data_IF_195524032043
#
_entry.id   IF_195524032043
#
_cell.length_a   1.000
_cell.length_b   1.000
_cell.length_c   1.000
_cell.angle_alpha   90.00
_cell.angle_beta   90.00
_cell.angle_gamma   90.00
#
_symmetry.space_group_name_H-M   'P 1'
#
loop_
_entity.id
_entity.type
_entity.pdbx_description
1 polymer ?
#
# COMPACT_ATOMS: atom_id res chain seq x y z
N UNK A 1 16.01 2.70 14.88
CA UNK A 1 16.16 2.79 13.55
C UNK A 1 16.35 1.18 13.13
N UNK A 2 14.96 1.17 12.61
CA UNK A 2 14.53 -0.15 12.05
C UNK A 2 15.62 -0.45 11.08
N UNK A 3 15.97 -1.47 10.98
CA UNK A 3 16.47 -2.01 9.43
C UNK A 3 15.82 -2.90 8.52
N UNK A 4 15.74 -1.89 7.24
CA UNK A 4 14.59 -1.33 6.64
C UNK A 4 15.38 -2.37 5.18
N UNK A 5 16.65 -2.95 5.18
CA UNK A 5 17.14 -3.68 4.17
C UNK A 5 17.16 -5.52 3.72
N UNK A 6 17.00 -5.68 4.80
CA UNK A 6 16.41 -7.02 5.23
C UNK A 6 15.12 -7.51 4.74
N UNK A 7 14.02 -6.96 4.45
CA UNK A 7 13.09 -7.41 4.44
C UNK A 7 12.63 -6.97 2.43
N UNK A 8 14.11 -6.02 2.42
CA UNK A 8 13.75 -6.16 0.33
C UNK A 8 14.64 -7.07 -0.26
N UNK A 9 15.45 -7.28 0.40
CA UNK A 9 16.69 -8.46 -0.82
C UNK A 9 16.25 -9.76 -0.23
N UNK A 10 15.30 -10.37 0.68
CA UNK A 10 14.54 -11.62 0.56
C UNK A 10 13.20 -11.21 -0.87
N UNK A 11 13.23 -9.92 -0.57
CA UNK A 11 11.87 -9.95 -1.64
C UNK A 11 12.67 -9.76 -2.87
N UNK A 12 13.61 -9.56 -3.22
CA UNK A 12 14.82 -9.42 -4.50
C UNK A 12 14.96 -10.93 -5.25
N UNK A 13 14.23 -12.03 -4.73
CA UNK A 13 13.63 -13.28 -4.84
C UNK A 13 12.25 -12.41 -5.40
N UNK A 14 12.42 -11.53 -6.75
CA UNK A 14 11.32 -11.24 -7.14
C UNK A 14 11.27 -12.51 -8.27
N UNK A 15 9.65 -13.34 -8.14
CA UNK A 15 9.02 -13.48 -9.03
C UNK A 15 9.24 -12.67 -10.18
N UNK A 16 10.28 -12.22 -10.71
CA UNK A 16 10.39 -11.37 -11.68
C UNK A 16 9.70 -11.95 -13.33
N UNK A 17 8.42 -11.96 -12.96
CA UNK A 17 7.84 -12.36 -14.26
C UNK A 17 8.30 -11.19 -15.22
N UNK A 18 9.59 -11.21 -16.37
CA UNK A 18 10.57 -10.67 -16.74
C UNK A 18 9.35 -10.06 -17.70
N UNK A 19 9.11 -8.73 -17.82
CA UNK A 19 7.95 -8.12 -19.17
C UNK A 19 9.38 -7.32 -19.80
N UNK A 20 10.66 -7.78 -19.89
CA UNK A 20 11.04 -7.73 -21.29
C UNK A 20 10.73 -8.60 -22.36
N UNK A 21 10.20 -7.19 -23.03
CA UNK A 21 10.01 -7.58 -24.72
C UNK A 21 11.42 -7.97 -24.88
N UNK A 22 12.41 -8.73 -24.70
CA UNK A 22 13.06 -9.47 -25.52
C UNK A 22 12.14 -10.00 -26.78
N UNK A 23 12.88 -9.84 -28.06
CA UNK A 23 12.49 -10.42 -29.16
C UNK A 23 12.19 -11.97 -29.08
N UNK A 24 11.54 -12.83 -29.73
CA UNK A 24 11.24 -13.78 -28.94
C UNK A 24 12.17 -14.66 -29.72
N UNK A 25 12.63 -15.51 -28.93
CA UNK A 25 13.73 -16.59 -29.22
C UNK A 25 14.95 -16.28 -29.59
N UNK A 26 15.44 -15.32 -28.23
CA UNK A 26 16.89 -15.09 -28.49
C UNK A 26 17.49 -14.93 -26.74
N UNK A 27 17.97 -16.36 -26.78
CA UNK A 27 18.66 -16.84 -25.09
C UNK A 27 19.67 -16.91 -25.12
N UNK A 28 20.46 -16.61 -25.98
CA UNK A 28 21.82 -16.20 -26.21
C UNK A 28 22.12 -15.00 -25.29
N UNK A 29 21.43 -13.57 -25.48
CA UNK A 29 21.49 -12.57 -25.03
C UNK A 29 21.68 -12.65 -23.30
N UNK A 30 21.18 -14.06 -22.88
CA UNK A 30 20.98 -13.67 -21.04
C UNK A 30 22.59 -13.78 -20.83
N UNK A 31 22.95 -14.46 -21.25
CA UNK A 31 24.89 -14.65 -21.00
C UNK A 31 25.19 -13.36 -20.85
N UNK A 32 25.17 -12.53 -21.17
CA UNK A 32 25.88 -11.13 -22.13
C UNK A 32 25.10 -10.29 -20.78
N UNK A 33 23.75 -10.30 -20.52
CA UNK A 33 23.22 -9.24 -19.07
C UNK A 33 24.01 -9.89 -18.04
N UNK A 34 23.79 -11.25 -17.77
CA UNK A 34 24.33 -12.13 -16.40
C UNK A 34 26.01 -11.77 -16.13
N UNK A 35 26.44 -11.74 -17.37
CA UNK A 35 28.09 -11.13 -17.12
C UNK A 35 28.65 -9.98 -16.94
N UNK A 36 27.51 -8.88 -17.77
CA UNK A 36 27.30 -8.07 -17.33
C UNK A 36 27.56 -7.24 -15.94
N UNK A 37 26.28 -7.30 -15.48
CA UNK A 37 26.08 -7.45 -13.65
C UNK A 37 27.24 -8.11 -13.14
N UNK A 38 27.77 -8.97 -13.74
CA UNK A 38 29.35 -9.43 -12.81
C UNK A 38 30.37 -8.56 -13.13
N UNK A 39 30.62 -7.75 -13.88
CA UNK A 39 31.49 -7.21 -14.08
C UNK A 39 31.05 -5.75 -13.39
N UNK A 40 30.29 -5.38 -13.97
CA UNK A 40 29.68 -4.31 -12.71
C UNK A 40 30.42 -4.82 -11.52
N UNK A 41 29.71 -5.51 -10.83
CA UNK A 41 30.26 -6.01 -9.26
C UNK A 41 31.15 -6.01 -9.17
N UNK A 42 32.46 -6.69 -10.08
CA UNK A 42 33.51 -7.22 -9.65
C UNK A 42 34.53 -5.43 -9.74
N UNK A 43 33.96 -4.22 -10.10
CA UNK A 43 34.98 -3.56 -9.89
C UNK A 43 34.57 -2.54 -8.97
N UNK A 44 33.42 -3.05 -8.18
CA UNK A 44 33.16 -2.80 -6.68
C UNK A 44 33.52 -3.10 -5.60
N UNK A 45 33.28 -4.79 -5.38
CA UNK A 45 33.62 -5.87 -4.65
C UNK A 45 34.60 -5.48 -3.98
N UNK A 46 36.10 -5.16 -4.98
CA UNK A 46 37.41 -5.58 -3.76
C UNK A 46 37.14 -4.14 -3.09
N UNK A 47 36.96 -3.03 -3.70
CA UNK A 47 36.86 -1.55 -2.52
C UNK A 47 36.16 -1.39 -1.25
N UNK A 48 35.06 -2.29 -1.32
CA UNK A 48 33.46 -2.40 -0.86
C UNK A 48 34.06 -3.01 0.76
N UNK A 49 33.62 -2.67 1.65
CA UNK A 49 34.09 -3.94 2.81
C UNK A 49 32.34 -4.26 3.26
N UNK A 50 31.99 -5.55 3.71
CA UNK A 50 30.75 -5.95 3.98
C UNK A 50 30.45 -6.44 3.13
N UNK A 51 31.35 -7.17 1.94
CA UNK A 51 30.57 -8.07 0.79
C UNK A 51 30.75 -9.66 1.42
N UNK A 52 29.95 -9.92 0.80
CA UNK A 52 29.91 -11.21 1.97
C UNK A 52 30.26 -12.45 0.74
N UNK A 53 31.79 -12.63 1.29
CA UNK A 53 32.53 -13.81 1.22
C UNK A 53 32.58 -14.75 2.08
N UNK A 54 32.21 -16.19 1.41
CA UNK A 54 32.28 -17.70 2.05
C UNK A 54 30.82 -17.81 2.72
N UNK A 55 31.21 -18.98 3.76
CA UNK A 55 30.03 -19.52 3.87
C UNK A 55 28.82 -18.92 5.00
N UNK A 56 27.85 -18.32 4.65
CA UNK A 56 26.91 -17.83 5.51
C UNK A 56 26.56 -17.98 6.63
N UNK A 57 26.20 -17.15 7.37
CA UNK A 57 25.75 -17.28 8.97
C UNK A 57 24.55 -18.45 9.42
N UNK A 58 23.69 -19.11 8.23
CA UNK A 58 22.96 -20.04 8.29
C UNK A 58 23.92 -21.95 8.26
N UNK A 59 25.42 -21.73 8.01
CA UNK A 59 26.38 -22.68 7.97
C UNK A 59 26.92 -22.44 9.28
N UNK A 60 27.22 -23.55 9.94
CA UNK A 60 28.22 -23.40 11.61
C UNK A 60 29.40 -22.91 11.28
N UNK A 61 29.61 -21.43 11.65
CA UNK A 61 30.51 -20.74 11.97
C UNK A 61 30.46 -19.60 10.74
N UNK A 62 29.58 -19.54 10.18
CA UNK A 62 29.50 -17.97 9.07
C UNK A 62 29.02 -16.95 10.31
N UNK A 63 29.84 -15.63 9.78
CA UNK A 63 29.46 -14.72 10.30
C UNK A 63 27.87 -13.79 9.97
N UNK A 64 27.53 -13.15 10.59
CA UNK A 64 26.12 -12.34 9.97
C UNK A 64 26.59 -10.92 9.36
N UNK A 65 26.73 -11.11 8.01
CA UNK A 65 26.93 -10.41 6.90
C UNK A 65 26.34 -9.02 7.27
N UNK A 66 25.18 -9.10 8.38
CA UNK A 66 23.97 -8.08 8.28
C UNK A 66 24.36 -6.70 8.90
N UNK A 67 25.42 -7.16 9.84
CA UNK A 67 26.49 -6.62 11.20
C UNK A 67 27.59 -6.01 10.22
N UNK A 68 27.89 -6.52 9.26
CA UNK A 68 29.32 -5.71 8.40
C UNK A 68 29.04 -4.78 7.66
N UNK A 69 27.48 -4.75 7.12
CA UNK A 69 26.98 -3.98 6.22
C UNK A 69 27.38 -2.36 6.03
N UNK A 70 28.38 -1.68 5.95
CA UNK A 70 28.55 -0.43 5.82
C UNK A 70 27.93 0.75 5.01
N UNK A 71 27.97 0.08 3.98
CA UNK A 71 27.34 1.12 2.84
C UNK A 71 25.64 1.19 3.56
N UNK A 72 25.47 2.81 2.76
CA UNK A 72 23.98 2.98 2.49
C UNK A 72 23.41 2.68 1.88
N UNK A 73 22.47 2.90 1.44
CA UNK A 73 21.32 2.59 -0.19
C UNK A 73 21.82 3.34 -1.01
N UNK A 74 21.89 4.74 -0.37
CA UNK A 74 22.34 6.09 -1.32
C UNK A 74 23.56 5.86 -2.07
N UNK A 75 24.64 5.61 -1.72
CA UNK A 75 25.75 5.75 -1.76
C UNK A 75 26.14 4.02 -2.67
N UNK A 76 25.54 3.04 -2.49
CA UNK A 76 25.00 1.95 -3.24
C UNK A 76 25.09 2.00 -4.64
N UNK A 77 23.50 2.90 -4.58
CA UNK A 77 23.16 3.52 -5.64
C UNK A 77 23.98 4.44 -6.55
N UNK A 78 24.58 5.16 -5.86
CA UNK A 78 25.40 6.15 -6.44
C UNK A 78 26.32 5.39 -7.36
N UNK A 79 26.77 4.27 -6.77
CA UNK A 79 27.85 3.24 -7.34
C UNK A 79 27.72 2.84 -8.66
N UNK A 80 26.44 2.26 -8.40
CA UNK A 80 25.76 1.19 -9.30
C UNK A 80 25.83 2.38 -10.78
N UNK A 81 25.39 3.24 -10.52
CA UNK A 81 25.17 4.67 -11.32
C UNK A 81 26.22 4.91 -12.22
N UNK A 82 27.10 5.25 -10.95
CA UNK A 82 28.33 5.67 -11.96
C UNK A 82 29.05 4.51 -13.02
N UNK A 83 29.14 3.52 -12.17
CA UNK A 83 29.90 2.24 -12.96
C UNK A 83 28.86 1.96 -14.56
N UNK A 84 27.22 2.37 -14.19
CA UNK A 84 26.36 2.20 -15.74
C UNK A 84 26.90 2.99 -16.47
N UNK A 85 26.87 4.43 -16.25
CA UNK A 85 27.60 5.65 -16.73
C UNK A 85 28.94 5.55 -17.15
N UNK A 86 29.67 4.62 -16.63
CA UNK A 86 30.84 4.51 -17.33
C UNK A 86 31.24 3.50 -18.41
N UNK A 87 30.09 2.68 -18.24
CA UNK A 87 30.06 1.55 -19.35
C UNK A 87 29.83 2.32 -20.42
N UNK A 88 28.51 2.60 -20.12
CA UNK A 88 27.64 3.28 -21.51
C UNK A 88 28.57 4.51 -22.11
N UNK A 89 28.86 5.70 -21.60
CA UNK A 89 29.79 6.72 -22.35
C UNK A 89 31.02 6.45 -22.79
N UNK A 90 32.08 5.19 -21.86
CA UNK A 90 33.41 5.47 -22.03
C UNK A 90 33.54 3.97 -22.65
N UNK A 91 33.33 2.99 -21.85
CA UNK A 91 33.84 1.67 -22.46
C UNK A 91 33.71 1.39 -23.77
N UNK A 92 35.47 1.29 -24.15
CA UNK A 92 35.40 0.80 -25.68
C UNK A 92 35.18 -1.06 -26.01
N UNK A 93 34.14 -1.10 -26.84
CA UNK A 93 34.05 -2.37 -27.17
C UNK A 93 35.16 -3.17 -28.21
N UNK A 94 36.16 -3.21 -27.99
CA UNK A 94 36.89 -3.51 -28.80
C UNK A 94 36.72 -4.79 -29.61
N UNK A 95 35.74 -5.59 -28.90
CA UNK A 95 35.31 -7.18 -29.75
C UNK A 95 34.17 -6.91 -30.55
N UNK A 96 33.60 -5.35 -30.48
CA UNK A 96 32.38 -5.48 -31.23
C UNK A 96 32.75 -5.74 -32.97
N UNK A 97 31.39 -6.39 -33.13
CA UNK A 97 31.12 -6.67 -35.08
C UNK A 97 30.67 -5.86 -35.71
N UNK A 98 31.09 -4.72 -36.86
CA UNK A 98 30.96 -3.74 -37.39
C UNK A 98 30.14 -3.99 -38.72
N UNK A 99 28.90 -2.97 -38.74
CA UNK A 99 28.08 -3.65 -40.02
C UNK A 99 28.63 -2.44 -40.92
N UNK A 100 29.00 -3.20 -42.41
CA UNK A 100 29.79 -2.88 -43.58
C UNK A 100 30.05 -1.05 -43.85
N UNK A 101 28.56 -0.14 -43.35
CA UNK A 101 28.10 1.01 -43.79
C UNK A 101 28.53 1.87 -42.31
N UNK A 102 28.83 1.38 -41.78
CA UNK A 102 29.33 2.17 -40.14
C UNK A 102 30.55 3.22 -40.45
N UNK A 103 30.95 3.96 -40.33
CA UNK A 103 31.88 4.99 -40.22
C UNK A 103 33.33 4.77 -39.48
N UNK A 104 33.99 4.68 -40.02
CA UNK A 104 35.49 3.98 -39.89
C UNK A 104 36.10 4.63 -38.64
N UNK A 105 35.69 5.90 -38.64
CA UNK A 105 35.61 7.09 -37.29
C UNK A 105 34.98 6.77 -35.80
N UNK A 106 33.71 6.24 -36.45
CA UNK A 106 32.72 6.34 -35.18
C UNK A 106 33.14 5.14 -33.96
N UNK A 107 33.43 6.76 -33.06
CA UNK A 107 33.79 5.52 -31.82
C UNK A 107 32.82 4.55 -31.14
N UNK A 108 34.04 3.32 -30.71
CA UNK A 108 33.03 2.13 -30.50
C UNK A 108 32.77 2.06 -28.69
N UNK A 109 31.93 2.77 -28.63
CA UNK A 109 31.36 2.82 -27.29
C UNK A 109 29.88 2.94 -27.65
N UNK A 110 29.26 2.41 -26.81
CA UNK A 110 28.01 1.73 -26.49
C UNK A 110 26.54 3.21 -26.73
N UNK A 111 27.29 3.94 -26.11
CA UNK A 111 26.23 5.15 -26.50
C UNK A 111 26.50 6.28 -28.12
N UNK A 112 27.55 6.06 -28.61
CA UNK A 112 27.90 6.26 -29.66
C UNK A 112 27.59 5.08 -30.72
N UNK A 113 27.81 4.20 -30.49
CA UNK A 113 26.72 2.75 -31.43
C UNK A 113 25.54 3.22 -31.70
N UNK A 114 24.83 3.38 -30.05
CA UNK A 114 23.15 3.30 -29.78
C UNK A 114 22.87 4.71 -30.70
N UNK A 115 23.10 5.59 -30.77
CA UNK A 115 22.76 7.05 -31.31
C UNK A 115 23.06 6.88 -32.87
N UNK A 116 23.90 5.87 -33.82
CA UNK A 116 24.33 5.75 -35.12
C UNK A 116 22.90 5.02 -35.26
N UNK A 117 23.04 3.84 -34.71
CA UNK A 117 22.28 2.90 -34.85
C UNK A 117 20.82 3.86 -34.70
N UNK A 118 20.42 4.60 -33.89
CA UNK A 118 18.78 5.74 -33.76
C UNK A 118 18.70 6.07 -34.71
N UNK A 119 19.93 6.64 -35.44
CA UNK A 119 19.53 7.68 -36.78
C UNK A 119 20.13 6.61 -38.23
N UNK A 120 20.16 5.37 -38.19
CA UNK A 120 20.61 4.60 -39.74
C UNK A 120 19.60 3.44 -39.69
N UNK A 121 19.30 3.39 -38.51
CA UNK A 121 18.44 1.98 -38.04
C UNK A 121 16.85 1.50 -38.00
N UNK A 122 16.77 2.76 -37.31
CA UNK A 122 15.36 2.68 -37.02
C UNK A 122 14.00 2.74 -37.64
N UNK A 123 13.69 2.18 -37.91
CA UNK A 123 12.31 1.98 -38.42
C UNK A 123 10.76 3.21 -37.82
N UNK A 124 9.80 3.17 -38.10
CA UNK A 124 8.71 3.76 -37.70
C UNK A 124 8.34 2.88 -36.05
N UNK A 125 9.78 3.91 -34.99
CA UNK A 125 9.41 4.21 -33.73
C UNK A 125 8.17 4.64 -33.09
N UNK A 126 7.58 4.28 -32.39
CA UNK A 126 5.96 4.80 -32.01
C UNK A 126 6.72 5.54 -30.87
N UNK A 127 6.62 6.99 -31.13
CA UNK A 127 6.56 7.94 -29.76
C UNK A 127 5.09 7.75 -28.63
N UNK A 128 5.66 7.44 -27.52
CA UNK A 128 4.46 7.90 -26.48
C UNK A 128 4.53 8.62 -25.81
N UNK A 129 3.52 9.57 -25.21
CA UNK A 129 4.01 10.11 -24.36
C UNK A 129 4.29 10.11 -22.66
N UNK A 130 5.05 10.97 -22.05
CA UNK A 130 5.52 10.17 -20.82
C UNK A 130 4.34 9.89 -19.83
N UNK A 131 3.21 10.75 -19.41
CA UNK A 131 2.35 10.18 -18.79
C UNK A 131 2.00 8.72 -19.27
N UNK A 132 1.56 8.72 -20.32
CA UNK A 132 1.04 7.60 -20.87
C UNK A 132 1.86 6.19 -20.66
N UNK A 133 2.90 6.46 -20.95
CA UNK A 133 3.65 5.29 -20.34
C UNK A 133 4.32 5.04 -18.93
N UNK A 134 4.14 6.25 -18.15
CA UNK A 134 4.12 5.70 -16.80
C UNK A 134 3.15 5.65 -16.19
N UNK A 135 2.14 5.39 -16.54
CA UNK A 135 0.48 5.30 -16.12
C UNK A 135 0.75 3.56 -16.65
N UNK A 136 1.18 3.09 -18.18
CA UNK A 136 1.14 1.93 -18.15
C UNK A 136 2.45 0.87 -17.37
N UNK A 137 3.05 1.70 -16.68
CA UNK A 137 3.95 0.71 -16.32
C UNK A 137 3.80 0.58 -14.36
N UNK A 138 2.95 1.47 -14.12
CA UNK A 138 2.34 1.19 -12.80
C UNK A 138 1.61 -0.21 -12.74
N UNK A 139 1.76 -0.66 -11.39
CA UNK A 139 0.98 -2.12 -11.13
C UNK A 139 -0.47 -1.84 -11.01
N UNK A 140 -1.39 -2.71 -11.47
CA UNK A 140 -2.67 -2.95 -11.85
C UNK A 140 -3.07 -3.46 -10.72
N UNK A 141 -4.28 -3.04 -10.43
CA UNK A 141 -5.45 -3.67 -9.14
C UNK A 141 -6.37 -3.71 -9.45
N UNK A 142 -7.25 -4.49 -8.50
CA UNK A 142 -9.06 -4.44 -8.74
C UNK A 142 -9.41 -3.24 -8.36
N UNK A 143 -10.25 -2.50 -8.12
CA UNK A 143 -10.93 -1.39 -7.66
C UNK A 143 -12.24 -2.18 -7.11
N UNK A 144 -13.12 -1.86 -6.03
CA UNK A 144 -14.55 -1.52 -5.88
C UNK A 144 -14.83 -0.70 -5.53
N UNK A 145 -16.47 -0.58 -6.34
CA UNK A 145 -17.14 0.95 -5.87
C UNK A 145 -18.00 1.20 -4.44
N UNK A 146 -17.79 2.19 -3.74
CA UNK A 146 -18.37 2.35 -2.00
C UNK A 146 -18.84 3.75 -2.60
N UNK A 147 -20.17 3.96 -1.17
CA UNK A 147 -20.66 5.60 -1.41
C UNK A 147 -19.74 6.28 -0.79
N UNK A 148 -17.89 5.93 -0.01
CA UNK A 148 -17.16 6.56 0.19
C UNK A 148 -16.27 6.71 -1.29
N UNK A 149 -16.85 6.47 -1.97
CA UNK A 149 -15.49 6.48 -3.37
C UNK A 149 -15.10 5.27 -4.26
N UNK A 150 -13.80 5.25 -4.68
CA UNK A 150 -13.55 4.11 -5.71
C UNK A 150 -12.66 3.45 -4.50
N UNK A 151 -12.33 2.11 -4.11
CA UNK A 151 -11.87 1.73 -3.56
C UNK A 151 -10.82 0.70 -3.75
N UNK A 152 -9.27 0.75 -3.25
CA UNK A 152 -8.20 -0.05 -3.13
C UNK A 152 -7.44 -0.25 -2.13
N UNK A 153 -7.03 -1.53 -1.68
CA UNK A 153 -6.50 -1.35 -0.55
C UNK A 153 -7.17 -1.15 0.65
N UNK A 154 -8.63 -1.05 0.96
CA UNK A 154 -9.38 -0.51 2.03
C UNK A 154 -9.76 0.95 1.53
N UNK A 155 -8.22 1.78 0.66
CA UNK A 155 -8.29 2.95 1.23
C UNK A 155 -9.18 4.02 -0.48
N UNK A 156 -9.71 4.91 -0.01
CA UNK A 156 -11.37 5.32 -0.67
C UNK A 156 -10.61 6.82 -1.70
N UNK A 157 -10.71 6.87 -2.84
CA UNK A 157 -10.60 7.62 -3.68
C UNK A 157 -11.87 8.68 -4.79
N UNK A 158 -11.83 9.73 -5.32
CA UNK A 158 -12.92 10.42 -5.54
C UNK A 158 -12.08 11.18 -6.73
N UNK A 159 -13.50 11.51 -7.87
CA UNK A 159 -12.56 11.96 -8.75
C UNK A 159 -13.78 12.86 -9.64
N UNK A 160 -14.21 13.44 -10.09
CA UNK A 160 -15.51 14.89 -10.95
C UNK A 160 -16.25 13.71 -12.05
N UNK A 161 -15.53 13.06 -12.27
CA UNK A 161 -16.15 12.06 -13.36
C UNK A 161 -17.29 11.28 -12.49
N UNK A 162 -16.19 10.75 -11.44
CA UNK A 162 -16.86 9.76 -10.66
C UNK A 162 -18.52 10.15 -10.22
N UNK A 163 -17.97 11.19 -9.47
CA UNK A 163 -19.54 11.75 -9.18
C UNK A 163 -20.60 12.21 -10.21
N UNK A 164 -19.97 13.03 -11.49
CA UNK A 164 -20.97 13.12 -12.59
C UNK A 164 -21.87 11.81 -12.80
N UNK A 165 -20.85 10.85 -12.84
CA UNK A 165 -21.46 9.70 -12.85
C UNK A 165 -22.83 8.86 -12.36
N UNK A 166 -22.88 9.54 -11.08
CA UNK A 166 -24.06 9.10 -9.97
C UNK A 166 -23.10 7.92 -9.10
N UNK A 167 -21.64 7.23 -9.55
CA UNK A 167 -21.65 5.76 -9.54
C UNK A 167 -21.39 5.60 -7.49
N UNK A 168 -21.60 6.74 -6.93
CA UNK A 168 -21.41 7.06 -5.35
C UNK A 168 -22.71 6.66 -4.90
N UNK A 169 -23.90 7.05 -5.84
CA UNK A 169 -25.00 6.46 -5.16
C UNK A 169 -25.43 5.17 -5.19
N UNK A 170 -26.15 4.02 -3.93
CA UNK A 170 -26.55 3.13 -4.10
C UNK A 170 -27.80 3.14 -4.30
N UNK A 171 -28.26 2.72 -5.80
CA UNK A 171 -29.66 2.68 -6.04
C UNK A 171 -30.09 1.98 -7.18
N UNK A 172 -31.11 1.09 -7.24
CA UNK A 172 -30.88 0.01 -7.70
C UNK A 172 -31.44 0.55 -9.35
N UNK A 173 -31.77 1.83 -9.69
CA UNK A 173 -31.54 2.69 -11.31
C UNK A 173 -29.86 2.97 -11.44
N UNK A 174 -29.35 2.93 -10.30
CA UNK A 174 -27.50 3.16 -10.77
C UNK A 174 -27.15 1.93 -11.39
N UNK A 175 -26.93 1.34 -12.55
CA UNK A 175 -25.95 0.67 -13.20
C UNK A 175 -24.28 0.98 -12.27
N UNK A 176 -23.58 0.35 -11.86
CA UNK A 176 -22.18 0.53 -11.40
C UNK A 176 -21.63 -0.37 -12.09
N UNK A 177 -20.28 0.20 -12.71
CA UNK A 177 -19.52 -0.82 -13.60
C UNK A 177 -18.77 -1.88 -12.53
N UNK A 178 -18.61 -3.08 -12.84
CA UNK A 178 -17.62 -4.41 -12.18
C UNK A 178 -16.36 -4.23 -12.64
N UNK A 179 -15.76 -4.80 -11.94
CA UNK A 179 -14.26 -5.16 -12.32
C UNK A 179 -13.70 -3.68 -13.12
N UNK A 180 -13.61 -2.49 -11.99
CA UNK A 180 -12.68 -1.45 -12.45
C UNK A 180 -11.36 -1.93 -12.15
N UNK A 181 -10.51 -1.53 -13.39
CA UNK A 181 -8.54 -1.53 -12.70
C UNK A 181 -8.52 0.13 -12.48
N UNK A 182 -7.11 -0.07 -11.60
CA UNK A 182 -6.54 0.98 -10.81
C UNK A 182 -5.10 0.57 -11.30
N UNK A 183 -4.65 1.66 -11.97
CA UNK A 183 -2.86 2.09 -11.91
C UNK A 183 -2.91 2.76 -10.61
N UNK A 184 -1.58 2.15 -10.05
CA UNK A 184 -1.33 2.91 -8.59
C UNK A 184 0.39 3.24 -8.39
N UNK A 185 0.95 4.33 -7.54
CA UNK A 185 1.93 4.62 -7.85
C UNK A 185 2.42 3.87 -6.33
N UNK A 186 3.46 2.66 -5.94
CA UNK A 186 3.43 2.00 -4.54
C UNK A 186 4.15 3.14 -3.90
N UNK A 187 4.77 4.16 -4.37
CA UNK A 187 5.48 5.33 -3.57
C UNK A 187 4.76 6.75 -3.14
N UNK A 188 3.18 6.50 -3.37
CA UNK A 188 2.28 7.96 -3.39
C UNK A 188 0.95 7.32 -3.09
N UNK A 189 0.33 7.25 -1.97
CA UNK A 189 -1.09 6.88 -2.34
C UNK A 189 -2.03 8.37 -2.57
N UNK A 190 -1.32 9.83 -2.98
CA UNK A 190 -2.43 10.79 -3.07
C UNK A 190 -3.53 10.60 -4.23
N UNK A 191 -2.65 10.03 -5.56
CA UNK A 191 -3.64 9.53 -6.80
C UNK A 191 -3.46 8.44 -7.08
N UNK A 192 -4.20 7.67 -7.63
CA UNK A 192 -4.53 6.67 -8.46
C UNK A 192 -5.00 7.07 -9.81
N UNK A 193 -5.11 6.16 -11.00
CA UNK A 193 -5.48 6.34 -12.37
C UNK A 193 -6.80 5.11 -12.29
N UNK A 194 -7.86 5.54 -12.37
CA UNK A 194 -9.08 5.08 -12.46
C UNK A 194 -9.00 4.08 -14.14
N UNK A 195 -9.12 3.02 -14.85
CA UNK A 195 -9.82 2.25 -15.79
C UNK A 195 -11.14 2.18 -15.54
N UNK A 196 -11.91 3.16 -16.36
CA UNK A 196 -13.50 3.52 -16.29
C UNK A 196 -13.81 1.86 -17.17
N UNK A 197 -13.26 1.52 -18.21
CA UNK A 197 -13.68 0.48 -19.37
C UNK A 197 -12.95 -0.39 -19.44
N UNK A 198 -12.80 -1.69 -19.73
CA UNK A 198 -11.61 -3.12 -19.67
C UNK A 198 -11.04 -2.60 -21.10
N UNK A 199 -10.43 -2.94 -20.97
CA UNK A 199 -8.88 -2.79 -22.66
C UNK A 199 -8.83 -0.96 -23.21
N UNK A 200 -9.67 -0.07 -22.00
CA UNK A 200 -9.20 1.22 -23.00
C UNK A 200 -7.83 1.58 -22.24
N UNK A 201 -7.33 2.57 -23.25
CA UNK A 201 -6.11 3.44 -22.76
C UNK A 201 -6.80 4.32 -21.99
N UNK A 202 -8.18 4.81 -21.82
CA UNK A 202 -8.58 5.83 -21.05
C UNK A 202 -8.62 6.00 -19.76
N UNK A 203 -8.21 6.77 -18.63
CA UNK A 203 -8.02 6.88 -17.31
C UNK A 203 -8.76 8.53 -17.26
N UNK A 204 -9.04 8.04 -15.50
CA UNK A 204 -9.44 9.20 -15.11
C UNK A 204 -8.37 8.90 -13.51
N UNK A 205 -8.13 10.12 -13.08
CA UNK A 205 -7.23 10.55 -12.04
C UNK A 205 -8.00 11.30 -10.54
N UNK A 206 -8.03 9.86 -10.12
CA UNK A 206 -8.70 9.98 -8.67
C UNK A 206 -7.84 10.73 -7.65
N UNK A 207 -8.31 11.33 -6.86
CA UNK A 207 -7.53 12.10 -5.43
C UNK A 207 -7.86 11.06 -4.33
N UNK A 208 -7.56 11.16 -3.37
CA UNK A 208 -7.68 10.92 -1.73
C UNK A 208 -8.86 11.34 -1.37
N UNK A 209 -9.77 10.84 -1.26
CA UNK A 209 -10.83 11.18 -0.45
C UNK A 209 -10.75 11.55 1.02
N UNK A 210 -11.49 12.69 1.99
CA UNK A 210 -10.99 13.40 2.89
C UNK A 210 -10.97 12.14 3.97
N UNK A 211 -11.95 11.24 3.77
CA UNK A 211 -12.23 10.35 4.61
C UNK A 211 -11.17 9.43 5.34
N UNK A 212 -9.91 9.66 4.18
CA UNK A 212 -8.89 8.71 4.66
C UNK A 212 -7.61 9.58 4.45
N UNK A 213 -7.55 10.70 5.28
CA UNK A 213 -6.92 11.83 5.15
C UNK A 213 -5.77 11.86 6.34
N UNK A 214 -5.68 10.41 6.82
CA UNK A 214 -4.68 9.81 7.62
C UNK A 214 -3.16 9.40 6.68
N UNK A 215 -3.69 9.16 5.28
CA UNK A 215 -2.77 8.56 4.58
C UNK A 215 -2.04 9.29 3.39
N UNK A 216 -2.50 10.49 3.79
CA UNK A 216 -1.37 12.10 2.76
C UNK A 216 -0.75 12.26 2.49
N UNK A 217 -0.04 11.87 1.85
CA UNK A 217 1.89 11.92 1.34
C UNK A 217 2.37 10.73 2.08
N UNK A 218 1.74 9.75 2.11
CA UNK A 218 2.16 7.94 2.54
C UNK A 218 2.51 7.24 1.21
N UNK A 219 3.50 6.28 1.54
CA UNK A 219 3.51 5.23 0.57
C UNK A 219 2.45 4.32 0.63
N UNK A 220 2.14 3.41 -0.31
CA UNK A 220 1.08 2.05 -0.18
C UNK A 220 1.75 1.24 0.86
N UNK A 221 3.48 1.37 1.08
CA UNK A 221 4.14 0.27 1.96
C UNK A 221 3.38 0.82 2.65
N UNK A 222 3.54 1.90 3.41
CA UNK A 222 3.41 2.62 5.02
C UNK A 222 1.76 2.20 5.20
N UNK A 223 0.55 2.52 4.50
CA UNK A 223 -0.68 2.49 4.37
C UNK A 223 -1.17 0.54 4.90
N UNK A 224 -0.02 -0.17 4.05
CA UNK A 224 -0.26 -1.46 4.73
C UNK A 224 0.47 -1.97 6.35
N UNK A 225 1.59 -1.58 6.19
CA UNK A 225 1.89 -1.47 7.77
C UNK A 225 0.62 -0.71 8.82
N UNK A 226 0.52 0.31 8.68
CA UNK A 226 -0.59 1.05 9.57
C UNK A 226 -1.69 0.52 9.67
N UNK A 227 -2.32 0.06 8.53
CA UNK A 227 -3.55 -1.02 8.28
C UNK A 227 -3.36 -2.25 9.39
N UNK A 228 -2.03 -2.84 9.17
CA UNK A 228 -1.87 -4.18 9.53
C UNK A 228 -2.24 -3.94 11.41
N UNK A 229 -0.97 -2.87 11.74
CA UNK A 229 -0.85 -2.40 13.33
C UNK A 229 -2.31 -2.09 13.77
N UNK A 230 -3.50 -0.96 12.91
CA UNK A 230 -4.76 -0.73 13.42
C UNK A 230 -5.53 -1.73 13.59
N UNK A 231 -5.35 -2.93 12.86
CA UNK A 231 -6.19 -4.35 12.88
C UNK A 231 -6.36 -4.59 13.86
N UNK A 232 -5.09 -5.00 14.33
CA UNK A 232 -4.34 -5.12 15.82
C UNK A 232 -5.15 -4.56 16.74
N UNK A 233 -5.18 -3.59 17.31
CA UNK A 233 -5.38 -3.31 17.96
C UNK A 233 -6.95 -2.53 18.48
N UNK A 234 -7.65 -2.61 16.81
CA UNK A 234 -9.15 -2.71 17.40
C UNK A 234 -9.47 -4.27 17.50
N UNK A 235 -8.43 -5.51 16.88
CA UNK A 235 -9.31 -6.44 17.51
C UNK A 235 -8.94 -6.67 18.75
N UNK A 236 -7.66 -6.31 19.37
CA UNK A 236 -7.72 -6.59 21.01
C UNK A 236 -8.83 -5.79 21.27
N UNK A 237 -9.09 -4.36 21.35
CA UNK A 237 -10.07 -3.62 21.98
C UNK A 237 -11.70 -4.20 21.61
N UNK A 238 -11.76 -4.85 20.51
CA UNK A 238 -13.15 -5.44 21.13
C UNK A 238 -13.29 -6.49 21.49
N UNK A 239 -12.39 -7.31 21.91
CA UNK A 239 -12.06 -8.40 23.18
C UNK A 239 -12.18 -8.14 24.34
N UNK A 240 -11.91 -6.81 24.53
CA UNK A 240 -11.89 -6.12 26.41
C UNK A 240 -13.58 -5.60 26.17
N UNK A 241 -13.96 -4.59 24.88
CA UNK A 241 -14.94 -4.34 24.83
C UNK A 241 -16.33 -5.11 24.96
N UNK A 242 -16.43 -6.79 24.26
CA UNK A 242 -16.92 -7.61 25.04
C UNK A 242 -17.32 -7.98 25.94
N UNK A 243 -16.11 -8.20 26.59
CA UNK A 243 -16.03 -8.65 28.31
C UNK A 243 -17.36 -7.98 28.93
N UNK A 244 -16.78 -6.18 28.98
CA UNK A 244 -17.34 -5.09 29.68
C UNK A 244 -18.87 -5.31 29.02
N UNK A 245 -19.08 -5.55 28.05
CA UNK A 245 -20.59 -5.15 27.32
C UNK A 245 -21.20 -6.39 28.30
N UNK A 246 -20.79 -7.75 28.81
CA UNK A 246 -21.02 -8.83 29.31
C UNK A 246 -20.96 -8.48 30.62
N UNK A 247 -20.77 -7.99 31.26
CA UNK A 247 -20.38 -6.99 32.47
C UNK A 247 -21.26 -5.98 32.85
N UNK A 248 -21.85 -5.03 32.09
CA UNK A 248 -23.00 -4.61 31.87
C UNK A 248 -24.05 -5.01 31.87
N UNK A 249 -24.19 -6.14 30.72
CA UNK A 249 -25.53 -7.01 30.64
C UNK A 249 -26.01 -7.69 32.30
N UNK A 250 -25.00 -7.88 32.65
CA UNK A 250 -24.93 -9.00 34.48
C UNK A 250 -25.73 -7.70 34.90
N UNK A 251 -24.76 -6.47 35.06
CA UNK A 251 -25.23 -5.28 35.77
C UNK A 251 -26.89 -4.91 35.85
N UNK A 252 -27.09 -4.91 34.31
CA UNK A 252 -28.90 -4.68 34.00
C UNK A 252 -29.71 -5.88 34.50
N UNK A 253 -29.48 -6.58 34.41
CA UNK A 253 -29.98 -7.57 34.79
C UNK A 253 -30.66 -7.77 36.19
N UNK A 254 -29.25 -7.92 37.19
CA UNK A 254 -29.20 -8.12 38.62
C UNK A 254 -29.90 -6.65 38.97
N UNK A 255 -29.78 -5.84 38.64
CA UNK A 255 -30.33 -3.97 38.99
C UNK A 255 -31.69 -4.63 38.44
N UNK A 256 -32.59 -4.66 37.17
CA UNK A 256 -33.55 -5.32 36.97
C UNK A 256 -34.17 -6.22 37.98
N UNK A 257 -33.93 -7.15 38.45
CA UNK A 257 -33.98 -8.45 39.61
C UNK A 257 -34.12 -7.65 40.74
N UNK A 258 -32.84 -6.60 41.35
CA UNK A 258 -33.20 -6.00 42.32
C UNK A 258 -34.57 -5.13 42.63
N UNK A 259 -34.98 -4.66 42.07
CA UNK A 259 -36.06 -3.23 41.39
C UNK A 259 -37.11 -4.34 41.37
N UNK A 260 -37.26 -5.77 40.47
CA UNK A 260 -38.32 -6.38 40.75
C UNK A 260 -39.21 -6.99 42.10
N UNK A 261 -37.76 -6.79 43.13
CA UNK A 261 -38.33 -7.80 44.61
C UNK A 261 -38.20 -6.33 45.09
N UNK A 262 -37.58 -5.33 45.45
CA UNK A 262 -38.18 -4.07 45.84
C UNK A 262 -39.32 -3.38 45.61
N UNK A 263 -40.31 -3.89 44.89
CA UNK A 263 -41.25 -3.65 44.47
C UNK A 263 -42.17 -4.34 45.74
N UNK A 264 -42.96 -3.18 46.45
CA UNK A 264 -43.98 -3.75 47.33
C UNK A 264 -44.69 -4.89 47.01
N UNK A 265 -45.62 -5.87 47.58
CA UNK A 265 -46.13 -6.63 47.19
C UNK A 265 -47.69 -6.22 47.37
N UNK A 266 -47.41 -5.21 48.26
CA UNK A 266 -48.97 -4.41 48.37
C UNK A 266 -49.40 -3.65 47.04
N UNK A 267 -48.33 -3.24 45.93
CA UNK A 267 -49.04 -2.75 44.94
C UNK A 267 -49.48 -3.47 44.01
N UNK A 268 -49.46 -4.56 43.91
CA UNK A 268 -50.15 -5.38 43.22
C UNK A 268 -51.47 -5.80 43.44
N UNK A 269 -52.16 -5.47 44.43
CA UNK A 269 -53.71 -5.49 45.35
C UNK A 269 -53.98 -4.37 44.84
N UNK A 270 -53.00 -3.34 44.97
CA UNK A 270 -54.29 -1.72 44.38
C UNK A 270 -54.48 -1.97 43.12
N UNK A 271 -55.70 -1.55 42.56
CA UNK A 271 -56.53 -1.46 40.84
C UNK A 271 -55.67 -0.14 40.68
N UNK A 272 -55.40 -0.49 39.14
CA UNK A 272 -54.84 0.41 38.07
C UNK A 272 -54.84 1.75 38.14
N UNK A 273 -56.49 2.21 38.67
CA UNK A 273 -56.60 3.40 38.63
C UNK A 273 -55.99 4.38 39.54
N UNK A 274 -55.68 3.56 40.91
CA UNK A 274 -54.96 4.57 41.82
C UNK A 274 -54.03 4.35 42.19
N UNK A 275 -53.31 3.35 41.11
CA UNK A 275 -51.70 3.20 41.10
C UNK A 275 -51.06 4.72 39.92
N UNK A 276 -52.03 4.71 39.43
CA UNK A 276 -51.93 5.54 38.12
C UNK A 276 -51.63 7.05 39.08
N UNK A 277 -52.83 7.37 39.99
CA UNK A 277 -52.84 8.98 40.12
C UNK A 277 -51.87 8.73 41.60
N UNK A 278 -51.37 7.52 42.45
CA UNK A 278 -50.23 8.06 42.88
C UNK A 278 -49.22 8.92 42.48
N UNK A 279 -48.81 8.26 41.14
CA UNK A 279 -47.61 8.21 40.28
C UNK A 279 -47.28 10.07 40.44
N UNK A 280 -48.28 10.92 40.45
CA UNK A 280 -48.08 12.25 40.68
C UNK A 280 -47.29 12.68 41.95
N UNK A 281 -47.61 12.37 42.89
CA UNK A 281 -47.13 12.52 44.29
C UNK A 281 -46.25 11.84 44.54
N UNK A 282 -45.98 10.65 44.29
CA UNK A 282 -44.47 10.45 44.52
C UNK A 282 -43.26 10.94 43.46
N UNK A 283 -43.62 11.28 42.03
CA UNK A 283 -42.76 12.22 41.61
C UNK A 283 -42.54 13.76 41.89
N UNK A 284 -43.33 14.07 43.04
CA UNK A 284 -43.32 15.01 43.61
C UNK A 284 -42.19 15.06 44.72
N UNK A 285 -42.60 13.82 45.34
CA UNK A 285 -41.79 13.94 46.73
C UNK A 285 -40.39 13.10 46.53
N UNK A 286 -40.09 12.80 45.27
CA UNK A 286 -38.68 11.78 44.69
C UNK A 286 -37.53 13.38 44.13
N UNK A 287 -38.97 14.40 43.45
CA UNK A 287 -37.87 15.27 43.04
C UNK A 287 -37.25 16.74 44.44
N UNK A 288 -38.54 16.21 45.14
CA UNK A 288 -38.02 16.86 46.84
C UNK A 288 -36.75 16.20 47.15
N UNK A 289 -36.44 15.33 47.06
CA UNK A 289 -35.88 14.09 47.81
C UNK A 289 -34.52 14.47 46.84
N UNK A 290 -34.30 14.59 45.52
CA UNK A 290 -33.07 14.67 44.72
C UNK A 290 -32.81 16.60 44.59
N UNK A 291 -33.42 17.32 45.30
CA UNK A 291 -32.89 18.80 45.55
C UNK A 291 -32.25 18.76 47.05
N UNK A 292 -32.79 18.35 48.16
CA UNK A 292 -32.16 17.75 49.22
C UNK A 292 -30.71 17.03 49.25
N UNK A 293 -30.70 16.60 48.00
CA UNK A 293 -29.18 15.78 47.67
C UNK A 293 -28.79 14.25 48.15
N UNK A 294 -28.42 13.99 47.79
CA UNK A 294 -27.76 12.53 48.59
C UNK A 294 -26.50 13.28 49.74
N UNK A 295 -26.73 12.68 51.21
CA UNK A 295 -25.54 12.55 51.95
C UNK A 295 -24.74 11.38 51.30
N UNK A 296 -23.21 12.40 51.78
CA UNK A 296 -22.25 11.94 50.74
C UNK A 296 -22.35 9.95 50.90
N UNK A 297 -21.79 9.17 50.06
CA UNK A 297 -21.29 7.98 49.72
C UNK A 297 -19.82 8.23 49.81
N UNK A 298 -19.27 7.82 51.12
CA UNK A 298 -18.34 7.36 51.64
C UNK A 298 -17.49 6.19 50.53
#
# INVERSE_FOLDING_TARGET
MVNCSDTRLKRWNVHSRSVSKLHRLRGDCKGVVERGFGTVQAKFKPYTPGVVVGPLAKKRGGKDYRIDAQLMIKEFTGIILAAILYRNRFHTLEKYDREPDMPTDLPMTPISLWNWGIQNRTGKLRTASYDTVKVALFPRAKATLSELGVCIFGVYFTCQEIVKKGWLHRSKEVKRPQNMQVAYDPWSVDYIYLFPNANSTEYWLCTLTPHCREFIGCSFWDVWQIKDEQKKAVAENKLVSDAKHRDLDRYIQETIKNAAKDMPSDTREIPKTQRIKGIRQNRRQEKQDERIGPAKIE
#
